data_IF_227551933911
#
_entry.id   IF_227551933911
#
_cell.length_a   1.000
_cell.length_b   1.000
_cell.length_c   1.000
_cell.angle_alpha   90.00
_cell.angle_beta   90.00
_cell.angle_gamma   90.00
#
_symmetry.space_group_name_H-M   'P 1'
#
loop_
_entity.id
_entity.type
_entity.pdbx_description
1 polymer ?
#
# COMPACT_ATOMS: atom_id res chain seq x y z
N UNK A 1 -13.86 1.72 -13.21
CA UNK A 1 -12.62 2.76 -12.31
C UNK A 1 -12.94 2.74 -11.27
N UNK A 2 -11.89 2.81 -10.40
CA UNK A 2 -12.00 4.04 -9.15
C UNK A 2 -11.23 5.25 -9.36
N UNK A 3 -11.96 6.00 -8.50
CA UNK A 3 -11.43 7.91 -8.51
C UNK A 3 -10.76 7.84 -6.88
N UNK A 4 -10.21 8.70 -6.89
CA UNK A 4 -9.89 9.19 -5.08
C UNK A 4 -10.82 9.90 -4.61
N UNK A 5 -10.69 9.89 -3.20
CA UNK A 5 -12.08 10.59 -2.52
C UNK A 5 -11.39 12.01 -2.14
N UNK A 6 -10.66 12.17 -2.14
CA UNK A 6 -9.64 12.90 -1.88
C UNK A 6 -7.60 13.36 -2.50
N UNK A 7 -6.94 14.45 -2.39
CA UNK A 7 -6.41 14.86 -2.64
C UNK A 7 -4.83 14.63 -2.10
N UNK A 8 -5.06 13.67 -0.96
CA UNK A 8 -4.31 13.22 0.34
C UNK A 8 -4.33 11.88 0.65
N UNK A 9 -3.09 11.38 0.28
CA UNK A 9 -3.15 9.65 1.12
C UNK A 9 -3.32 9.53 2.33
N UNK A 10 -3.71 10.47 3.55
CA UNK A 10 -3.66 9.81 4.55
C UNK A 10 -5.39 9.73 4.59
N UNK A 11 -6.28 10.63 3.75
CA UNK A 11 -7.45 10.67 3.44
C UNK A 11 -7.85 9.55 2.64
N UNK A 12 -7.23 9.44 1.15
CA UNK A 12 -7.53 8.30 0.35
C UNK A 12 -7.19 6.51 1.61
N UNK A 13 -7.03 6.92 2.18
CA UNK A 13 -6.50 5.16 2.99
C UNK A 13 -7.50 5.54 3.74
N UNK A 14 -8.05 6.39 4.19
CA UNK A 14 -9.35 6.54 4.98
C UNK A 14 -10.54 6.33 4.63
N UNK A 15 -10.55 6.61 3.04
CA UNK A 15 -11.59 6.40 2.47
C UNK A 15 -11.77 5.26 1.98
N UNK A 16 -10.54 4.36 1.44
CA UNK A 16 -10.60 3.10 1.14
C UNK A 16 -10.99 2.28 2.17
N UNK A 17 -10.23 2.20 3.02
CA UNK A 17 -10.26 1.49 4.12
C UNK A 17 -11.44 0.97 5.56
N UNK A 18 -12.05 2.48 5.07
CA UNK A 18 -13.18 2.73 5.94
C UNK A 18 -14.37 3.07 5.89
N UNK A 19 -14.10 3.68 4.64
CA UNK A 19 -15.26 4.02 3.69
C UNK A 19 -15.52 5.63 4.07
N UNK A 20 -14.99 5.94 4.79
CA UNK A 20 -15.46 7.67 5.33
C UNK A 20 -14.78 8.44 4.27
N UNK A 21 -15.16 9.32 4.09
CA UNK A 21 -14.88 10.27 2.71
C UNK A 21 -13.98 10.76 3.15
N UNK A 22 -13.33 11.34 2.27
CA UNK A 22 -12.06 12.59 2.90
C UNK A 22 -12.94 14.24 2.87
N UNK A 23 -11.92 14.68 4.00
CA UNK A 23 -12.56 15.98 4.62
C UNK A 23 -12.03 17.43 4.16
N UNK A 24 -12.52 18.14 3.66
CA UNK A 24 -11.60 19.49 2.81
C UNK A 24 -10.35 19.70 3.98
N UNK A 25 -10.38 20.43 4.97
CA UNK A 25 -9.38 20.90 5.97
C UNK A 25 -9.08 20.27 6.96
N UNK A 26 -9.38 18.78 7.14
CA UNK A 26 -8.73 18.14 8.38
C UNK A 26 -8.81 16.41 7.52
N UNK A 27 -7.54 15.73 7.97
CA UNK A 27 -7.63 14.21 7.99
C UNK A 27 -7.82 13.73 9.67
N UNK A 28 -8.82 12.75 9.12
CA UNK A 28 -9.53 11.99 10.68
C UNK A 28 -8.52 11.42 11.42
N UNK A 29 -7.39 10.77 10.23
CA UNK A 29 -6.02 10.20 10.82
C UNK A 29 -5.27 10.89 12.23
N UNK A 30 -5.33 11.87 12.32
CA UNK A 30 -5.20 13.06 12.91
C UNK A 30 -5.47 13.28 14.58
N UNK A 31 -6.81 12.53 14.52
CA UNK A 31 -8.17 12.33 15.74
C UNK A 31 -7.97 10.99 15.86
N UNK A 32 -7.38 10.36 16.45
CA UNK A 32 -7.02 9.23 16.54
C UNK A 32 -8.45 8.29 17.81
N UNK A 33 -8.51 8.92 18.39
CA UNK A 33 -9.78 8.82 19.10
C UNK A 33 -11.03 8.32 18.38
N UNK A 34 -11.00 9.22 17.36
CA UNK A 34 -12.32 9.43 15.81
C UNK A 34 -11.78 8.17 15.34
N UNK A 35 -10.79 8.11 14.51
CA UNK A 35 -10.44 7.45 13.66
C UNK A 35 -10.64 5.82 13.98
N UNK A 36 -9.90 5.64 15.50
CA UNK A 36 -10.63 4.10 16.00
C UNK A 36 -11.86 3.83 16.59
N UNK A 37 -12.66 4.34 15.67
CA UNK A 37 -13.92 4.33 16.00
C UNK A 37 -15.35 4.08 14.27
N UNK A 38 -14.09 4.12 13.32
CA UNK A 38 -14.49 4.00 12.05
C UNK A 38 -14.36 2.01 11.96
N UNK A 39 -15.70 2.10 10.86
CA UNK A 39 -15.19 0.79 10.18
C UNK A 39 -13.97 0.19 9.79
N UNK A 40 -13.45 -0.90 9.46
CA UNK A 40 -12.04 -1.36 9.03
C UNK A 40 -12.63 -2.35 7.91
N UNK A 41 -12.24 -2.48 6.54
CA UNK A 41 -12.84 -3.43 5.85
C UNK A 41 -11.50 -4.61 5.98
N UNK A 42 -10.02 -4.07 6.69
CA UNK A 42 -9.28 -5.25 7.14
C UNK A 42 -9.85 -6.04 8.39
N UNK A 43 -10.22 -5.31 9.36
CA UNK A 43 -11.03 -6.13 10.64
C UNK A 43 -11.96 -7.26 10.08
N UNK A 44 -13.20 -6.65 8.84
CA UNK A 44 -14.33 -7.46 8.70
C UNK A 44 -13.37 -8.84 8.05
N UNK A 45 -12.27 -8.41 7.28
CA UNK A 45 -11.81 -9.57 6.29
C UNK A 45 -11.17 -10.61 7.69
N UNK A 46 -10.22 -9.95 8.33
CA UNK A 46 -9.78 -10.71 9.82
C UNK A 46 -10.54 -11.57 10.11
N UNK A 47 -12.14 -11.13 10.73
CA UNK A 47 -13.17 -11.78 11.37
C UNK A 47 -13.51 -12.84 10.71
N UNK A 48 -13.36 -12.57 9.22
CA UNK A 48 -13.68 -13.75 7.93
C UNK A 48 -12.62 -14.65 7.98
N UNK A 49 -11.21 -14.75 8.87
CA UNK A 49 -10.39 -15.55 8.51
C UNK A 49 -9.19 -15.12 8.22
N UNK A 50 -9.14 -13.70 7.20
CA UNK A 50 -8.44 -13.83 6.63
C UNK A 50 -6.50 -13.12 7.38
N UNK A 51 -5.27 -13.41 6.89
CA UNK A 51 -4.85 -12.69 7.52
C UNK A 51 -4.30 -11.44 6.44
N UNK A 52 -4.19 -10.27 7.46
CA UNK A 52 -4.47 -8.97 6.83
C UNK A 52 -3.02 -8.32 7.37
N UNK A 53 -2.07 -7.96 5.83
CA UNK A 53 -0.91 -6.68 6.08
C UNK A 53 -1.34 -5.41 5.37
N UNK A 54 -0.27 -4.57 5.86
CA UNK A 54 -0.12 -3.33 4.76
C UNK A 54 1.11 -3.38 4.57
N UNK A 55 1.69 -3.08 3.83
CA UNK A 55 3.15 -3.01 3.52
C UNK A 55 2.81 -1.12 2.82
N UNK A 56 4.38 -0.41 3.32
CA UNK A 56 4.75 0.26 2.62
C UNK A 56 6.24 1.11 2.84
N UNK A 57 6.73 1.14 1.57
CA UNK A 57 7.62 1.45 1.37
C UNK A 57 8.68 3.35 2.53
N UNK A 58 7.88 3.79 2.90
CA UNK A 58 8.32 5.03 3.40
C UNK A 58 7.90 5.02 5.36
N UNK A 59 8.19 5.80 5.88
CA UNK A 59 7.87 5.92 7.59
C UNK A 59 6.18 6.04 7.95
N UNK A 60 5.92 4.93 8.11
CA UNK A 60 4.63 4.54 8.80
C UNK A 60 3.65 5.53 9.76
N UNK A 61 4.83 5.96 10.60
CA UNK A 61 4.23 7.09 11.60
C UNK A 61 4.52 8.40 11.47
N UNK A 62 4.38 8.52 9.98
CA UNK A 62 4.34 9.98 8.90
C UNK A 62 2.72 10.05 9.20
N UNK A 63 1.89 11.14 9.33
CA UNK A 63 0.54 11.14 9.54
C UNK A 63 -0.19 10.35 10.48
N UNK A 64 0.29 9.44 11.03
CA UNK A 64 -0.25 8.43 12.06
C UNK A 64 -0.74 7.39 11.48
N UNK A 65 0.00 6.79 9.95
CA UNK A 65 -0.53 5.88 9.27
C UNK A 65 -0.40 4.79 9.88
N UNK A 66 0.58 4.44 10.77
CA UNK A 66 0.69 3.21 11.43
C UNK A 66 -0.88 2.94 12.21
N UNK A 67 -0.26 3.66 13.14
CA UNK A 67 -1.50 4.07 14.17
C UNK A 67 -2.97 3.31 13.78
N UNK A 68 -3.35 4.17 12.59
CA UNK A 68 -4.47 4.21 12.21
C UNK A 68 -4.93 2.55 11.15
N UNK A 69 -4.01 1.90 10.38
CA UNK A 69 -3.77 0.33 9.97
C UNK A 69 -4.15 -0.51 11.00
N UNK A 70 -2.93 -0.05 12.26
CA UNK A 70 -3.66 -1.14 13.29
C UNK A 70 -5.03 -0.83 13.47
N UNK A 71 -5.80 0.07 13.91
CA UNK A 71 -7.04 0.91 14.53
C UNK A 71 -8.12 0.08 13.54
N UNK A 72 -8.05 0.18 12.06
CA UNK A 72 -8.66 -0.40 10.84
C UNK A 72 -9.04 -2.01 11.03
N UNK A 73 -8.04 -2.39 11.83
CA UNK A 73 -8.03 -3.90 11.61
C UNK A 73 -7.00 -4.60 10.68
N UNK A 74 -5.71 -3.92 10.13
CA UNK A 74 -4.29 -4.77 10.33
C UNK A 74 -3.84 -5.40 11.03
N UNK A 75 -3.31 -6.72 11.18
CA UNK A 75 -2.70 -7.38 12.21
C UNK A 75 -1.23 -7.16 11.69
N UNK A 76 -0.65 -6.46 10.59
CA UNK A 76 0.69 -6.33 10.25
C UNK A 76 0.75 -4.98 9.56
N UNK A 77 1.79 -4.05 9.96
CA UNK A 77 1.83 -3.01 9.02
C UNK A 77 3.88 -3.35 9.05
N UNK A 78 4.07 -3.52 7.92
CA UNK A 78 5.34 -3.85 7.42
C UNK A 78 5.89 -2.27 6.90
N UNK A 79 6.79 -1.38 7.03
CA UNK A 79 7.06 0.18 6.79
C UNK A 79 8.82 0.07 6.30
N UNK A 80 9.29 1.15 5.76
CA UNK A 80 11.18 0.98 5.52
C UNK A 80 12.10 0.02 6.55
N UNK A 81 10.92 0.75 8.00
CA UNK A 81 11.75 -0.24 9.29
C UNK A 81 12.13 -1.85 9.37
N UNK A 82 11.15 -2.10 8.88
CA UNK A 82 10.71 -3.23 8.79
C UNK A 82 11.07 -4.25 8.11
N UNK A 83 11.32 -3.75 6.98
CA UNK A 83 11.81 -4.26 5.31
C UNK A 83 13.21 -4.84 5.31
N UNK A 84 14.44 -3.66 5.83
CA UNK A 84 15.77 -4.26 6.09
C UNK A 84 16.15 -4.49 4.52
N UNK A 85 16.09 -3.50 3.80
CA UNK A 85 15.96 -3.79 2.08
C UNK A 85 17.45 -2.99 1.54
N UNK A 86 18.03 -3.22 0.92
CA UNK A 86 19.07 -2.32 0.01
C UNK A 86 18.45 -2.22 -0.93
N UNK A 87 18.82 -0.86 -1.81
CA UNK A 87 18.66 -0.51 -3.01
C UNK A 87 18.05 1.17 -3.04
N UNK A 88 17.56 1.88 -4.14
CA UNK A 88 17.31 3.39 -4.41
C UNK A 88 16.02 3.74 -3.40
N UNK A 89 16.25 4.83 -2.63
CA UNK A 89 15.46 5.54 -1.71
C UNK A 89 15.23 7.28 -2.06
N UNK A 90 14.14 7.42 -1.91
CA UNK A 90 14.03 9.00 -2.11
C UNK A 90 13.68 9.16 -0.73
N UNK A 91 13.75 10.66 -0.34
CA UNK A 91 13.19 11.28 1.18
C UNK A 91 12.04 10.47 1.84
N UNK A 92 11.46 9.98 1.15
CA UNK A 92 10.35 9.35 1.57
C UNK A 92 10.38 7.81 2.01
N UNK A 93 11.22 7.12 1.23
CA UNK A 93 11.76 5.71 1.76
C UNK A 93 11.78 5.67 0.47
N UNK A 94 11.58 3.72 0.46
CA UNK A 94 12.06 3.19 -0.95
C UNK A 94 11.42 3.29 -2.05
N UNK A 95 12.10 2.83 -3.13
CA UNK A 95 11.41 3.14 -4.40
C UNK A 95 10.50 1.80 -4.63
N UNK A 96 9.53 1.99 -5.90
CA UNK A 96 8.29 0.91 -6.27
C UNK A 96 8.43 -0.30 -6.39
N UNK A 97 10.39 -0.58 -7.22
CA UNK A 97 10.27 -1.62 -8.16
C UNK A 97 11.06 -2.62 -6.10
N UNK A 98 11.73 -1.66 -5.48
CA UNK A 98 11.81 -2.78 -4.30
C UNK A 98 10.84 -3.40 -3.09
N UNK A 99 9.54 -2.25 -3.06
CA UNK A 99 8.82 -2.37 -2.46
C UNK A 99 7.88 -3.48 -2.98
N UNK A 100 7.17 -3.28 -4.26
CA UNK A 100 6.45 -4.37 -4.52
C UNK A 100 6.84 -5.64 -5.22
N UNK A 101 8.52 -5.78 -4.93
CA UNK A 101 9.37 -7.06 -5.16
C UNK A 101 9.46 -7.64 -4.02
N UNK A 102 9.55 -6.91 -2.72
CA UNK A 102 9.64 -7.47 -1.41
C UNK A 102 8.02 -8.11 -1.37
N UNK A 103 7.18 -7.08 -1.81
CA UNK A 103 5.75 -7.34 -0.89
C UNK A 103 5.08 -8.64 -1.88
N UNK A 104 5.79 -9.01 -3.28
CA UNK A 104 5.21 -10.01 -4.09
C UNK A 104 5.49 -11.38 -3.65
N UNK A 105 7.62 -11.28 -2.93
CA UNK A 105 7.49 -12.43 -2.30
C UNK A 105 7.14 -12.89 -0.96
N UNK A 106 6.93 -12.09 -0.04
CA UNK A 106 6.09 -11.96 0.97
C UNK A 106 4.63 -12.42 0.81
N UNK A 107 4.17 -12.14 -0.07
CA UNK A 107 2.19 -12.47 -0.57
C UNK A 107 2.45 -13.67 -0.30
N UNK A 108 3.81 -14.58 -1.67
CA UNK A 108 4.06 -15.96 -2.43
C UNK A 108 3.91 -16.42 -1.48
N UNK A 109 5.21 -16.32 -0.05
CA UNK A 109 5.14 -17.13 0.94
C UNK A 109 4.10 -17.65 1.81
N UNK A 110 3.24 -16.44 2.27
CA UNK A 110 2.13 -16.19 3.11
C UNK A 110 1.31 -17.32 2.47
N UNK A 111 0.34 -17.56 1.40
CA UNK A 111 -0.22 -17.99 0.27
C UNK A 111 0.66 -19.66 0.52
N UNK A 112 1.39 -19.88 0.27
CA UNK A 112 2.18 -21.55 0.43
C UNK A 112 2.16 -21.68 2.38
N UNK A 113 2.27 -20.73 3.17
CA UNK A 113 3.26 -21.23 4.61
C UNK A 113 1.47 -21.95 5.00
N UNK A 114 0.26 -21.16 5.20
CA UNK A 114 -0.69 -21.26 5.80
C UNK A 114 -1.92 -21.94 4.80
N UNK A 115 -3.09 -22.17 5.66
CA UNK A 115 -4.20 -22.87 4.50
C UNK A 115 -5.10 -21.39 4.99
N UNK A 116 -4.84 -20.31 4.76
CA UNK A 116 -5.90 -19.32 5.22
C UNK A 116 -5.83 -18.16 3.75
N UNK A 117 -6.95 -17.47 3.60
CA UNK A 117 -6.48 -16.33 2.65
C UNK A 117 -5.71 -15.16 3.43
N UNK A 118 -5.85 -14.84 2.30
CA UNK A 118 -4.42 -13.30 2.54
C UNK A 118 -5.31 -12.03 1.99
N UNK A 119 -5.28 -10.73 3.04
CA UNK A 119 -5.62 -9.42 2.42
C UNK A 119 -4.53 -8.37 2.94
N UNK A 120 -3.31 -8.20 1.42
CA UNK A 120 -2.57 -7.27 1.44
C UNK A 120 -2.67 -6.04 0.77
N UNK A 121 -2.23 -5.38 1.45
CA UNK A 121 -2.63 -3.95 0.44
C UNK A 121 -1.38 -3.35 0.84
N UNK A 122 -1.07 -2.86 -0.12
CA UNK A 122 0.36 -2.26 -0.86
C UNK A 122 0.40 -0.67 -0.99
N UNK A 123 0.77 0.47 -0.20
CA UNK A 123 0.60 1.78 -1.00
C UNK A 123 2.40 2.16 -1.35
N UNK A 124 2.12 2.60 -2.90
CA UNK A 124 3.04 2.79 -3.52
C UNK A 124 3.52 4.10 -3.47
N UNK A 125 5.25 4.72 -3.78
CA UNK A 125 5.53 5.91 -3.06
C UNK A 125 6.41 6.54 -4.00
N UNK A 126 6.79 5.93 -5.03
CA UNK A 126 7.38 6.87 -6.54
C UNK A 126 6.79 7.68 -7.25
N UNK A 127 5.78 7.75 -7.36
CA UNK A 127 5.01 8.53 -8.05
C UNK A 127 4.40 9.89 -6.86
N UNK A 128 5.41 10.21 -5.74
CA UNK A 128 5.31 11.10 -4.96
C UNK A 128 6.30 12.36 -5.36
N UNK A 129 6.03 13.61 -5.39
CA UNK A 129 7.37 14.72 -5.19
C UNK A 129 8.45 14.61 -4.24
N UNK A 130 9.43 14.48 -4.96
CA UNK A 130 10.00 15.14 -5.61
C UNK A 130 10.22 14.42 -6.80
N UNK A 131 9.37 13.13 -7.41
CA UNK A 131 9.54 12.03 -8.33
C UNK A 131 11.20 11.66 -8.91
N UNK A 132 11.45 11.25 -7.84
CA UNK A 132 12.80 11.40 -8.01
C UNK A 132 13.06 9.41 -8.19
N UNK A 133 13.10 9.13 -9.49
CA UNK A 133 13.06 7.52 -9.37
C UNK A 133 13.89 6.98 -10.52
N UNK A 134 15.03 5.82 -10.56
CA UNK A 134 16.30 5.17 -11.43
C UNK A 134 15.77 5.31 -12.50
N UNK A 135 14.70 6.30 -13.26
CA UNK A 135 14.12 5.64 -14.83
C UNK A 135 14.16 7.37 -15.52
N UNK A 136 14.92 7.36 -16.60
CA UNK A 136 14.96 8.66 -17.31
C UNK A 136 14.84 8.22 -18.83
N UNK A 137 13.63 7.81 -18.59
CA UNK A 137 13.08 7.65 -20.14
C UNK A 137 12.30 8.73 -21.18
N UNK A 138 11.32 9.49 -19.84
CA UNK A 138 10.66 10.54 -20.58
C UNK A 138 11.32 12.33 -20.42
N UNK A 139 10.45 12.98 -21.11
CA UNK A 139 10.38 14.63 -20.81
C UNK A 139 11.17 14.69 -19.14
N UNK A 140 10.20 14.83 -18.25
CA UNK A 140 10.00 15.30 -17.20
C UNK A 140 9.93 14.18 -15.83
N UNK A 141 10.43 14.80 -15.14
CA UNK A 141 10.57 13.90 -13.56
C UNK A 141 8.96 13.07 -13.00
N UNK A 142 8.39 13.88 -13.57
CA UNK A 142 6.70 13.67 -13.01
C UNK A 142 6.42 12.35 -14.12
N UNK A 143 6.44 12.31 -15.45
CA UNK A 143 6.41 11.72 -16.13
C UNK A 143 7.26 10.39 -16.03
N UNK A 144 8.56 9.83 -15.50
CA UNK A 144 9.22 9.00 -15.69
C UNK A 144 8.61 8.17 -14.14
N UNK A 145 8.29 8.90 -13.19
CA UNK A 145 7.91 8.56 -12.15
C UNK A 145 6.92 7.43 -11.83
N UNK A 146 5.66 8.41 -12.72
CA UNK A 146 4.29 7.58 -13.14
C UNK A 146 4.86 5.93 -14.18
N UNK A 147 5.62 6.04 -15.15
CA UNK A 147 6.04 5.09 -15.90
C UNK A 147 6.62 3.99 -15.11
N UNK A 148 7.81 4.74 -14.13
CA UNK A 148 8.24 3.47 -13.17
C UNK A 148 7.32 3.01 -12.04
N UNK A 149 6.16 3.72 -11.79
CA UNK A 149 5.28 2.95 -10.98
C UNK A 149 4.38 1.73 -11.56
N UNK A 150 3.99 2.23 -12.64
CA UNK A 150 3.32 1.81 -13.19
C UNK A 150 4.01 0.46 -14.37
N UNK A 151 5.33 0.28 -14.38
CA UNK A 151 6.28 -0.30 -15.25
C UNK A 151 6.35 -1.52 -13.38
N UNK A 152 6.83 -1.32 -12.60
CA UNK A 152 6.84 -2.05 -11.37
C UNK A 152 5.69 -2.64 -10.79
N UNK A 153 4.43 -1.82 -11.21
CA UNK A 153 3.19 -2.59 -10.92
C UNK A 153 3.17 -3.63 -12.29
N UNK A 154 3.10 -3.48 -13.15
CA UNK A 154 2.75 -4.77 -14.51
C UNK A 154 4.10 -5.40 -13.83
N UNK A 155 5.17 -5.71 -13.12
CA UNK A 155 6.08 -6.61 -12.86
C UNK A 155 5.82 -7.64 -11.54
N UNK A 156 5.23 -6.41 -10.39
CA UNK A 156 4.49 -6.74 -9.52
C UNK A 156 3.41 -8.22 -9.92
N UNK A 157 2.37 -7.89 -10.80
CA UNK A 157 1.25 -8.82 -11.40
C UNK A 157 1.63 -9.80 -11.96
N UNK A 158 3.23 -9.67 -12.95
CA UNK A 158 3.74 -10.52 -13.66
C UNK A 158 3.79 -12.06 -12.43
N UNK A 159 4.79 -11.56 -11.51
CA UNK A 159 5.12 -12.30 -10.57
C UNK A 159 4.37 -13.19 -9.94
N UNK A 160 3.25 -12.28 -9.95
CA UNK A 160 2.00 -13.05 -8.58
C UNK A 160 1.81 -14.23 -9.86
N UNK A 161 1.39 -13.72 -11.38
CA UNK A 161 0.72 -15.05 -12.31
C UNK A 161 2.08 -15.74 -12.49
N UNK A 162 2.82 -16.13 -12.38
CA UNK A 162 3.50 -17.11 -12.53
C UNK A 162 3.51 -18.14 -11.07
N UNK A 163 2.35 -17.89 -10.42
CA UNK A 163 2.14 -18.67 -9.36
C UNK A 163 0.80 -19.79 -9.71
N UNK A 164 0.75 -21.01 -8.94
CA UNK A 164 -0.40 -21.68 -9.12
C UNK A 164 -1.53 -21.41 -8.74
N UNK A 165 -1.32 -20.30 -7.48
CA UNK A 165 -2.67 -20.22 -7.04
C UNK A 165 -3.10 -18.42 -7.20
N UNK A 166 -2.68 -18.22 -8.42
CA UNK A 166 -3.08 -16.76 -9.90
C UNK A 166 -4.93 -16.81 -9.83
N UNK A 167 -5.11 -18.04 -10.13
CA UNK A 167 -6.54 -18.28 -10.37
C UNK A 167 -7.36 -17.73 -9.40
N UNK A 168 -7.01 -17.77 -8.04
CA UNK A 168 -7.85 -16.93 -7.03
C UNK A 168 -7.44 -16.20 -6.20
N UNK A 169 -6.17 -15.06 -6.78
CA UNK A 169 -6.30 -13.38 -6.91
C UNK A 169 -7.01 -12.75 -7.50
N UNK A 170 -7.28 -11.74 -6.48
CA UNK A 170 -7.75 -10.36 -6.76
C UNK A 170 -6.63 -9.58 -6.80
N UNK A 171 -6.41 -8.29 -8.00
CA UNK A 171 -5.28 -7.37 -7.59
C UNK A 171 -6.71 -6.24 -7.79
N UNK A 172 -6.83 -5.30 -6.82
CA UNK A 172 -7.35 -4.45 -7.17
C UNK A 172 -6.64 -2.82 -7.13
N UNK A 173 -6.17 -2.22 -8.12
CA UNK A 173 -5.73 -0.93 -8.14
C UNK A 173 -6.81 0.23 -8.30
N UNK A 174 -6.58 0.88 -6.71
CA UNK A 174 -7.21 2.36 -6.47
C UNK A 174 -6.13 3.40 -6.50
N UNK A 175 -6.51 4.72 -6.89
CA UNK A 175 -5.60 5.79 -6.38
C UNK A 175 -6.36 6.34 -5.19
N UNK A 176 -5.43 6.65 -4.31
CA UNK A 176 -5.62 7.53 -3.08
C UNK A 176 -5.80 9.20 -3.31
#
# INVERSE_FOLDING_TARGET
RFYSSSFRTDRGNVAIFSGFPGQPNMSIMKQTNKAAKLPGLPLVLKNEGYMTRFTYGGDSNFTNTRAYMYSCGFEEVVDETGMNLEGHRSKWGYADDIVLDFAADEIIKRIKAEDKPVFDAILTLSSHEPFEVPYERLKTPLLNSFAFTDEQIGRFVEKLRATEEWENMLVILVPD
#
